data_IF_635125472899
#
_entry.id   IF_635125472899
#
_cell.length_a   1.000
_cell.length_b   1.000
_cell.length_c   1.000
_cell.angle_alpha   90.00
_cell.angle_beta   90.00
_cell.angle_gamma   90.00
#
_symmetry.space_group_name_H-M   'P 1'
#
loop_
_entity.id
_entity.type
_entity.pdbx_description
1 polymer ?
#
# COMPACT_ATOMS: atom_id res chain seq x y z
N UNK A 1 16.92 16.78 15.55
CA UNK A 1 17.60 15.16 15.03
C UNK A 1 17.66 13.95 15.93
N UNK A 2 17.95 14.40 17.18
CA UNK A 2 17.80 12.87 18.54
C UNK A 2 16.42 12.01 18.02
N UNK A 3 15.18 13.04 17.96
CA UNK A 3 14.03 12.43 17.17
C UNK A 3 13.58 11.85 16.03
N UNK A 4 14.00 12.20 15.15
CA UNK A 4 14.39 11.45 13.80
C UNK A 4 15.13 10.34 14.18
N UNK A 5 16.29 9.90 14.70
CA UNK A 5 17.43 9.06 14.55
C UNK A 5 16.92 7.81 15.72
N UNK A 6 15.40 8.48 16.83
CA UNK A 6 14.54 7.43 17.45
C UNK A 6 13.59 6.87 16.89
N UNK A 7 13.04 7.83 15.74
CA UNK A 7 12.15 7.11 14.92
C UNK A 7 12.14 6.37 13.89
N UNK A 8 13.30 6.08 13.45
CA UNK A 8 14.13 5.10 11.90
C UNK A 8 14.21 3.52 13.16
N UNK A 9 14.92 3.79 14.46
CA UNK A 9 14.60 2.40 15.14
C UNK A 9 13.05 1.83 15.72
N UNK A 10 12.22 2.44 15.58
CA UNK A 10 10.44 2.14 16.31
C UNK A 10 9.83 1.95 14.88
N UNK A 11 10.35 1.48 13.91
CA UNK A 11 9.52 0.93 12.71
C UNK A 11 9.22 -0.95 13.16
N UNK A 12 9.82 -1.44 13.44
CA UNK A 12 9.89 -2.63 13.52
C UNK A 12 9.49 -3.08 14.72
N UNK A 13 8.67 -2.18 15.91
CA UNK A 13 8.51 -2.47 17.22
C UNK A 13 7.47 -3.60 17.36
N UNK A 14 6.10 -3.73 16.65
CA UNK A 14 5.01 -4.51 16.94
C UNK A 14 4.44 -5.04 16.30
N UNK A 15 5.89 -5.99 15.51
CA UNK A 15 5.59 -6.96 14.36
C UNK A 15 4.83 -8.48 15.43
N UNK A 16 5.69 -8.58 16.67
CA UNK A 16 5.57 -9.83 16.99
C UNK A 16 4.93 -9.94 18.42
N UNK A 17 4.75 -8.98 19.14
CA UNK A 17 3.89 -9.21 19.82
C UNK A 17 2.27 -9.88 20.49
N UNK A 18 1.76 -9.56 19.32
CA UNK A 18 0.43 -9.49 18.85
C UNK A 18 0.23 -11.15 18.09
N UNK A 19 1.37 -11.50 17.20
CA UNK A 19 1.80 -12.80 16.59
C UNK A 19 1.35 -14.04 17.62
N UNK A 20 1.66 -13.75 18.60
CA UNK A 20 1.87 -14.73 19.80
C UNK A 20 0.31 -15.09 20.35
N UNK A 21 -0.91 -14.49 20.42
CA UNK A 21 -2.45 -14.94 20.88
C UNK A 21 -3.04 -14.62 19.84
N UNK A 22 -3.49 -15.33 18.84
CA UNK A 22 -4.23 -15.99 17.90
C UNK A 22 -4.07 -16.86 17.18
N UNK A 23 -4.70 -17.96 17.27
CA UNK A 23 -4.89 -19.16 16.47
C UNK A 23 -5.34 -18.52 14.80
N UNK A 24 -3.90 -19.49 14.08
CA UNK A 24 -4.29 -19.66 12.89
C UNK A 24 -4.79 -18.84 11.75
N UNK A 25 -4.42 -18.59 10.21
CA UNK A 25 -4.80 -18.18 9.77
C UNK A 25 -5.09 -16.95 9.01
N UNK A 26 -4.34 -16.45 7.69
CA UNK A 26 -4.87 -15.14 7.04
C UNK A 26 -4.32 -13.51 7.36
N UNK A 27 -3.25 -13.50 6.07
CA UNK A 27 -3.04 -11.99 5.59
C UNK A 27 -1.60 -10.87 6.49
N UNK A 28 -1.26 -10.45 5.46
CA UNK A 28 -0.44 -9.16 5.28
C UNK A 28 -1.27 -8.38 6.20
N UNK A 29 -2.77 -8.32 6.22
CA UNK A 29 -3.11 -7.00 6.75
C UNK A 29 -3.20 -6.81 8.51
N UNK A 30 -2.57 -8.42 9.12
CA UNK A 30 -2.56 -8.42 10.42
C UNK A 30 -0.96 -8.18 11.10
N UNK A 31 0.20 -7.74 9.79
CA UNK A 31 1.21 -7.04 9.91
C UNK A 31 0.93 -5.37 9.90
N UNK A 32 0.21 -5.10 9.13
CA UNK A 32 -0.10 -3.82 9.49
C UNK A 32 -0.34 -3.18 10.88
N UNK A 33 -1.66 -3.88 11.16
CA UNK A 33 -2.46 -3.57 12.39
C UNK A 33 -1.47 -4.13 13.62
N UNK A 34 -0.80 -4.72 13.45
CA UNK A 34 0.23 -4.70 14.91
C UNK A 34 1.26 -3.54 14.57
N UNK A 35 2.00 -3.30 13.29
CA UNK A 35 2.81 -2.36 13.46
C UNK A 35 2.00 -0.99 13.81
N UNK A 36 0.64 -0.66 13.93
CA UNK A 36 0.12 0.53 14.15
C UNK A 36 -0.04 0.47 15.57
N UNK A 37 -1.12 -0.82 16.63
CA UNK A 37 -1.32 -0.36 18.06
C UNK A 37 0.09 -0.23 18.78
N UNK A 38 1.02 -0.66 18.13
CA UNK A 38 2.31 -0.39 19.14
C UNK A 38 3.57 0.90 19.35
N UNK A 39 3.37 1.48 18.09
CA UNK A 39 3.29 2.58 17.96
C UNK A 39 2.70 3.65 18.05
N UNK A 40 1.61 3.97 18.28
CA UNK A 40 0.54 4.67 18.70
C UNK A 40 0.88 4.90 20.36
N UNK A 41 1.41 3.73 20.85
CA UNK A 41 1.48 3.60 22.62
C UNK A 41 2.95 4.74 22.68
N UNK A 42 4.10 4.72 21.44
CA UNK A 42 4.73 5.70 22.15
C UNK A 42 4.61 6.58 21.37
N UNK A 43 3.43 7.52 20.88
CA UNK A 43 3.49 8.80 20.52
C UNK A 43 2.09 9.02 20.10
N UNK A 44 0.89 9.49 21.24
CA UNK A 44 -0.46 9.44 20.83
C UNK A 44 -0.98 10.74 19.95
N UNK A 45 0.14 12.11 19.92
CA UNK A 45 -0.58 13.05 19.41
C UNK A 45 -0.17 13.20 18.15
N UNK A 46 0.46 12.18 17.22
CA UNK A 46 0.81 12.15 16.28
C UNK A 46 0.69 10.93 14.82
N UNK A 47 -0.51 10.77 15.32
CA UNK A 47 -0.63 9.26 14.37
C UNK A 47 -0.77 9.22 13.35
N UNK A 48 -1.37 10.35 12.78
CA UNK A 48 -0.60 10.58 11.14
C UNK A 48 0.01 10.27 10.40
N UNK A 49 0.93 11.85 10.94
CA UNK A 49 2.50 11.26 10.72
C UNK A 49 3.11 9.87 10.63
N UNK A 50 2.93 9.40 11.47
CA UNK A 50 3.80 7.87 12.47
C UNK A 50 3.23 6.94 11.19
N UNK A 51 2.09 6.98 11.00
CA UNK A 51 1.24 6.30 9.75
C UNK A 51 1.76 6.04 8.73
N UNK A 52 1.85 7.70 8.32
CA UNK A 52 2.72 7.17 6.87
C UNK A 52 3.86 7.26 7.09
N UNK A 53 5.19 7.41 8.08
CA UNK A 53 6.68 6.96 8.50
C UNK A 53 6.82 5.44 8.13
N UNK A 54 5.44 4.53 8.64
CA UNK A 54 5.56 3.27 8.92
C UNK A 54 5.44 2.70 7.35
N UNK A 55 4.20 3.28 6.50
CA UNK A 55 3.82 2.73 5.96
C UNK A 55 4.94 3.37 4.59
N UNK A 56 5.76 4.27 4.62
CA UNK A 56 6.42 4.62 3.42
C UNK A 56 7.70 3.60 3.58
N UNK A 57 8.03 3.61 4.95
CA UNK A 57 9.22 2.05 5.53
C UNK A 57 8.97 0.68 4.34
N UNK A 58 8.10 0.39 4.07
CA UNK A 58 7.07 -0.31 3.34
C UNK A 58 7.29 -0.29 2.05
N UNK A 59 7.09 1.05 1.30
CA UNK A 59 7.09 1.83 -0.22
C UNK A 59 8.97 1.54 -0.30
N UNK A 60 9.62 2.07 1.05
CA UNK A 60 11.35 2.15 0.35
C UNK A 60 11.72 0.77 0.36
N UNK A 61 11.66 -0.47 1.32
CA UNK A 61 11.98 -1.51 1.02
C UNK A 61 12.30 -2.42 -0.31
N UNK A 62 11.83 -1.69 -1.33
CA UNK A 62 12.47 -2.11 -2.88
C UNK A 62 13.57 -1.51 -3.21
N UNK A 63 13.94 -0.67 -2.63
CA UNK A 63 14.99 0.64 -3.27
C UNK A 63 16.63 -0.52 -2.93
N UNK A 64 16.94 -1.60 -2.13
CA UNK A 64 18.17 -2.38 -2.17
C UNK A 64 17.48 -3.71 -2.56
N UNK A 65 16.40 -4.20 -2.63
CA UNK A 65 15.96 -5.67 -3.10
C UNK A 65 16.34 -5.49 -4.50
N UNK A 66 15.70 -5.10 -5.41
CA UNK A 66 15.73 -5.38 -6.88
C UNK A 66 17.05 -5.29 -7.62
N UNK A 67 17.80 -4.46 -7.02
CA UNK A 67 19.59 -4.40 -7.63
C UNK A 67 20.04 -5.20 -7.25
N UNK A 68 19.87 -5.82 -5.53
CA UNK A 68 20.76 -7.11 -5.42
C UNK A 68 20.28 -7.98 -6.09
N UNK A 69 19.05 -7.93 -6.11
CA UNK A 69 18.66 -9.83 -6.86
C UNK A 69 19.53 -9.35 -8.56
N UNK A 70 18.99 -8.59 -8.82
CA UNK A 70 19.64 -8.27 -10.45
C UNK A 70 21.53 -8.28 -10.51
N UNK A 71 21.68 -7.63 -9.89
CA UNK A 71 23.68 -7.82 -9.58
C UNK A 71 23.77 -9.25 -9.10
N UNK A 72 23.08 -10.25 -8.77
CA UNK A 72 23.16 -11.33 -7.98
C UNK A 72 22.85 -12.37 -9.24
N UNK A 73 21.91 -12.40 -9.79
CA UNK A 73 21.33 -12.96 -10.96
C UNK A 73 22.19 -12.73 -12.57
N UNK A 74 21.93 -11.28 -12.58
CA UNK A 74 22.85 -11.25 -14.23
C UNK A 74 23.71 -10.24 -14.17
N UNK A 75 25.08 -10.30 -13.60
CA UNK A 75 26.26 -9.53 -12.91
C UNK A 75 26.32 -9.38 -14.15
N UNK A 76 26.63 -9.80 -15.64
CA UNK A 76 27.10 -9.15 -16.91
C UNK A 76 26.52 -8.69 -18.01
N UNK A 77 25.31 -8.37 -16.96
CA UNK A 77 23.87 -7.60 -17.94
C UNK A 77 23.72 -7.92 -19.00
N UNK A 78 23.63 -9.40 -18.87
CA UNK A 78 22.86 -9.65 -20.51
C UNK A 78 21.48 -9.18 -20.49
N UNK A 79 21.33 -9.09 -22.19
CA UNK A 79 20.20 -8.81 -22.50
C UNK A 79 19.31 -9.82 -22.71
N UNK A 80 17.78 -9.89 -21.84
CA UNK A 80 17.02 -11.10 -22.41
C UNK A 80 15.99 -11.00 -23.79
N UNK A 81 15.85 -12.85 -24.30
CA UNK A 81 15.33 -12.46 -25.60
C UNK A 81 14.27 -11.61 -26.00
N UNK A 82 13.78 -11.59 -27.03
CA UNK A 82 12.68 -10.62 -27.19
C UNK A 82 11.41 -10.94 -26.93
N UNK A 83 11.25 -11.69 -26.62
CA UNK A 83 9.86 -11.88 -24.94
C UNK A 83 9.70 -11.12 -23.84
N UNK A 84 11.40 -10.92 -23.49
CA UNK A 84 11.48 -10.26 -22.30
C UNK A 84 11.96 -11.15 -21.01
N UNK A 85 12.16 -12.51 -21.71
CA UNK A 85 12.48 -13.49 -20.66
C UNK A 85 14.09 -13.71 -20.79
N UNK A 86 14.99 -14.54 -19.72
CA UNK A 86 16.06 -14.80 -19.70
C UNK A 86 15.87 -16.37 -20.29
N UNK A 87 16.91 -16.94 -21.11
CA UNK A 87 16.87 -18.36 -21.64
C UNK A 87 18.39 -18.70 -21.28
N UNK A 88 19.24 -18.01 -20.41
CA UNK A 88 20.49 -18.55 -20.28
C UNK A 88 20.96 -19.40 -18.76
N UNK A 89 20.83 -20.63 -18.92
CA UNK A 89 21.46 -21.28 -17.79
C UNK A 89 22.39 -20.72 -16.65
N UNK A 90 22.89 -19.42 -17.21
CA UNK A 90 24.06 -19.37 -16.24
C UNK A 90 23.42 -17.98 -15.15
N UNK A 91 22.66 -17.35 -15.89
CA UNK A 91 20.94 -16.69 -15.12
C UNK A 91 19.72 -17.63 -14.40
N UNK A 92 19.41 -18.71 -14.85
CA UNK A 92 18.58 -19.36 -14.45
C UNK A 92 18.78 -20.18 -13.13
N UNK A 93 20.42 -21.03 -13.15
CA UNK A 93 20.60 -21.73 -12.18
C UNK A 93 21.00 -21.18 -10.78
N UNK A 94 21.03 -19.36 -11.02
CA UNK A 94 20.73 -18.76 -10.01
C UNK A 94 19.60 -18.17 -9.23
N UNK A 95 18.90 -18.88 -9.71
CA UNK A 95 17.68 -17.98 -9.23
C UNK A 95 17.30 -19.06 -8.10
N UNK A 96 17.03 -20.00 -7.77
CA UNK A 96 17.34 -20.93 -6.61
C UNK A 96 18.00 -19.93 -5.34
N UNK A 97 19.67 -20.16 -5.65
CA UNK A 97 20.22 -19.16 -4.56
C UNK A 97 19.93 -17.99 -4.42
N UNK A 98 19.57 -17.23 -5.38
CA UNK A 98 19.19 -15.73 -5.21
C UNK A 98 17.46 -15.77 -3.80
N UNK A 99 16.82 -16.51 -4.10
CA UNK A 99 15.78 -16.57 -3.00
C UNK A 99 16.59 -17.45 -1.39
N UNK A 100 17.38 -18.03 -1.80
CA UNK A 100 17.96 -18.33 -0.23
C UNK A 100 18.87 -17.00 0.19
N UNK A 101 19.35 -16.16 -0.65
CA UNK A 101 20.01 -15.23 -0.52
C UNK A 101 19.10 -14.01 0.27
N UNK A 102 17.52 -14.15 -0.30
CA UNK A 102 16.74 -13.30 -0.06
C UNK A 102 16.44 -13.69 1.09
N UNK A 103 15.89 -14.92 1.45
CA UNK A 103 15.82 -15.35 2.81
C UNK A 103 16.80 -15.33 3.71
N UNK A 104 17.85 -15.16 3.76
CA UNK A 104 19.34 -14.91 4.95
C UNK A 104 18.97 -13.11 5.04
N UNK A 105 18.98 -12.57 4.07
CA UNK A 105 19.19 -10.78 4.35
C UNK A 105 17.54 -10.38 4.79
N UNK A 106 16.75 -11.21 4.58
CA UNK A 106 15.30 -10.77 5.42
C UNK A 106 15.34 -11.32 6.70
N UNK A 107 16.15 -12.26 7.03
CA UNK A 107 16.35 -13.02 8.60
C UNK A 107 17.17 -11.99 9.15
N UNK A 108 18.25 -11.68 8.65
CA UNK A 108 19.28 -11.10 9.08
C UNK A 108 18.11 -9.24 9.48
N UNK A 109 17.54 -9.07 8.62
CA UNK A 109 17.28 -7.71 8.84
C UNK A 109 15.50 -7.85 9.82
N UNK A 110 15.20 -9.03 10.20
CA UNK A 110 14.10 -8.99 11.04
C UNK A 110 14.59 -10.09 12.33
N UNK A 111 16.18 -10.31 12.43
CA UNK A 111 16.85 -10.56 13.49
C UNK A 111 16.69 -8.63 14.40
N UNK A 112 17.69 -8.55 13.37
CA UNK A 112 18.15 -6.98 14.21
C UNK A 112 16.90 -5.71 14.14
N UNK A 113 16.25 -6.30 13.80
CA UNK A 113 14.58 -5.40 13.58
C UNK A 113 13.95 -6.27 15.54
N UNK A 114 13.86 -7.61 15.32
CA UNK A 114 13.41 -8.26 16.73
C UNK A 114 14.67 -7.62 17.81
N UNK A 115 15.78 -7.70 17.68
CA UNK A 115 16.82 -7.25 18.97
C UNK A 115 16.61 -5.84 19.08
N UNK A 116 16.53 -4.70 18.40
CA UNK A 116 15.71 -3.53 18.84
C UNK A 116 14.28 -3.49 19.07
N UNK A 117 13.93 -4.75 19.23
CA UNK A 117 12.09 -4.31 19.98
C UNK A 117 12.47 -4.49 21.55
N UNK A 118 12.00 -3.10 21.97
CA UNK A 118 11.71 -2.30 23.17
C UNK A 118 10.58 -1.94 23.72
N UNK A 119 10.28 -2.79 24.84
CA UNK A 119 8.53 -2.07 25.50
C UNK A 119 8.98 -0.30 26.19
N UNK A 120 8.25 0.40 25.36
CA UNK A 120 7.97 1.44 26.34
C UNK A 120 8.18 1.91 27.73
N UNK A 121 9.02 2.17 28.17
CA UNK A 121 9.22 2.28 29.89
C UNK A 121 7.49 2.42 30.48
N UNK A 122 7.20 1.35 31.40
CA UNK A 122 5.67 1.44 32.30
C UNK A 122 4.89 2.79 32.54
N UNK A 123 6.29 3.78 33.16
CA UNK A 123 6.16 5.12 33.74
C UNK A 123 5.60 5.85 32.91
N UNK A 124 5.84 6.04 31.57
CA UNK A 124 5.49 6.68 30.67
C UNK A 124 4.37 6.33 29.81
N UNK A 125 4.14 5.38 29.80
CA UNK A 125 2.43 4.29 29.18
C UNK A 125 1.75 4.79 29.96
N UNK A 126 1.78 5.46 31.25
CA UNK A 126 0.79 6.15 32.48
C UNK A 126 0.48 7.29 32.14
N UNK A 127 1.67 8.43 31.66
CA UNK A 127 1.51 9.50 31.25
C UNK A 127 0.93 9.68 29.68
N UNK A 128 1.18 8.85 28.97
CA UNK A 128 0.79 9.12 27.69
C UNK A 128 -0.86 8.25 27.70
N UNK A 129 -1.33 7.50 28.14
CA UNK A 129 -2.81 7.18 28.32
C UNK A 129 -3.53 8.37 29.13
N UNK A 130 -2.87 8.82 30.17
CA UNK A 130 -3.65 10.47 30.87
C UNK A 130 -3.52 11.43 29.84
N UNK A 131 -2.35 11.71 28.71
CA UNK A 131 -2.09 12.37 28.07
C UNK A 131 -3.08 12.41 27.09
N UNK A 132 -3.50 11.03 26.47
CA UNK A 132 -4.32 10.87 25.51
C UNK A 132 -6.22 10.75 26.00
N UNK A 133 -5.92 10.51 27.33
CA UNK A 133 -7.40 10.41 27.52
C UNK A 133 -7.42 11.99 28.29
N UNK A 134 -6.64 13.10 28.58
CA UNK A 134 -6.58 14.43 28.65
C UNK A 134 -7.10 15.04 27.33
N UNK A 135 -6.99 14.14 25.78
CA UNK A 135 -6.86 14.60 24.54
C UNK A 135 -8.04 14.35 23.94
N UNK A 136 -8.53 13.45 24.69
CA UNK A 136 -10.01 12.79 23.92
C UNK A 136 -11.01 13.61 25.09
N UNK A 137 -10.62 13.91 26.10
CA UNK A 137 -11.22 14.76 26.97
C UNK A 137 -11.39 16.48 26.14
N UNK A 138 -10.14 16.61 25.73
CA UNK A 138 -10.08 18.11 25.36
C UNK A 138 -11.23 18.25 24.00
N UNK A 139 -11.06 17.26 23.10
CA UNK A 139 -11.79 16.73 21.96
C UNK A 139 -13.23 16.87 22.15
N UNK A 140 -13.19 16.10 23.37
CA UNK A 140 -14.80 16.18 23.81
C UNK A 140 -15.46 17.48 24.54
N UNK A 141 -14.59 18.29 24.97
CA UNK A 141 -15.35 19.52 26.05
C UNK A 141 -14.84 20.59 24.72
N UNK A 142 -14.32 20.59 23.96
CA UNK A 142 -14.44 21.47 22.60
C UNK A 142 -15.78 21.17 22.12
N UNK A 143 -15.71 20.41 21.43
CA UNK A 143 -16.66 19.94 20.88
C UNK A 143 -18.32 20.24 21.88
N UNK A 144 -18.30 19.81 22.84
CA UNK A 144 -19.13 20.41 23.75
C UNK A 144 -19.52 21.74 24.06
N UNK A 145 -18.39 22.69 23.96
CA UNK A 145 -18.55 23.70 23.91
C UNK A 145 -19.08 24.53 23.14
N UNK A 146 -18.35 24.03 21.81
CA UNK A 146 -19.02 24.44 20.29
C UNK A 146 -20.45 24.21 20.17
N UNK A 147 -21.00 23.20 20.71
CA UNK A 147 -22.69 23.11 20.72
C UNK A 147 -23.38 23.91 22.05
N UNK A 148 -23.07 25.14 22.46
CA UNK A 148 -23.62 25.48 23.41
C UNK A 148 -24.15 27.03 22.81
N UNK A 149 -23.13 27.49 21.96
CA UNK A 149 -22.63 28.78 20.90
C UNK A 149 -23.97 28.38 20.06
N UNK A 150 -24.62 27.38 19.53
CA UNK A 150 -25.74 27.02 18.23
C UNK A 150 -26.75 27.40 19.70
N UNK A 151 -27.51 28.38 18.90
CA UNK A 151 -29.29 28.28 19.25
C UNK A 151 -29.78 26.80 19.14
N UNK A 152 -30.45 26.61 20.23
CA UNK A 152 -31.28 25.23 19.92
C UNK A 152 -32.19 24.74 19.29
N UNK A 153 -32.60 25.72 18.05
CA UNK A 153 -33.04 25.47 17.35
C UNK A 153 -32.31 25.38 15.88
N UNK A 154 -31.18 25.08 16.43
CA UNK A 154 -30.08 24.60 14.38
C UNK A 154 -29.41 23.66 15.13
N UNK A 155 -29.44 22.42 15.85
CA UNK A 155 -28.73 21.44 15.82
C UNK A 155 -29.33 20.02 15.40
N UNK A 156 -30.28 20.53 14.53
CA UNK A 156 -30.78 19.14 13.98
C UNK A 156 -30.35 19.14 12.55
N UNK A 157 -28.91 18.87 12.21
CA UNK A 157 -28.21 18.58 11.58
C UNK A 157 -27.31 17.37 11.84
N UNK A 158 -27.59 16.08 11.96
CA UNK A 158 -27.46 14.62 11.91
C UNK A 158 -25.91 14.22 12.29
N UNK A 159 -24.86 14.89 13.25
CA UNK A 159 -24.30 13.78 13.70
C UNK A 159 -24.71 12.59 13.95
N UNK A 160 -24.87 11.61 13.07
CA UNK A 160 -24.99 10.12 13.67
C UNK A 160 -23.84 9.56 13.88
N UNK A 161 -23.95 9.10 15.42
CA UNK A 161 -22.74 8.53 15.98
C UNK A 161 -22.41 7.67 14.75
N UNK A 162 -21.03 7.66 14.34
CA UNK A 162 -20.32 6.88 13.67
C UNK A 162 -20.86 5.15 14.14
N UNK A 163 -21.71 4.18 13.54
CA UNK A 163 -21.91 3.49 13.89
C UNK A 163 -20.57 2.19 13.66
N UNK A 164 -19.81 1.89 14.55
CA UNK A 164 -18.75 1.02 14.69
C UNK A 164 -19.33 -0.38 14.61
N UNK A 165 -18.87 -0.93 13.18
CA UNK A 165 -19.42 -1.95 12.70
C UNK A 165 -18.66 -2.95 12.98
N UNK A 166 -18.87 -4.07 14.05
CA UNK A 166 -18.17 -5.71 14.29
C UNK A 166 -17.62 -6.13 12.55
N UNK A 167 -16.72 -7.00 12.40
CA UNK A 167 -16.54 -7.68 11.06
C UNK A 167 -17.45 -8.48 10.70
N UNK A 168 -18.67 -8.91 11.35
CA UNK A 168 -19.76 -9.82 10.64
C UNK A 168 -20.91 -9.04 9.89
N UNK A 169 -20.17 -7.72 10.58
CA UNK A 169 -21.57 -6.81 10.42
C UNK A 169 -21.25 -6.29 8.91
N UNK A 170 -19.85 -5.94 8.91
CA UNK A 170 -19.33 -5.41 7.22
C UNK A 170 -19.75 -5.83 6.32
N UNK A 171 -19.63 -7.68 6.57
CA UNK A 171 -19.53 -8.43 5.37
C UNK A 171 -21.09 -7.91 4.92
N UNK A 172 -22.10 -7.84 5.42
CA UNK A 172 -23.48 -7.83 5.06
C UNK A 172 -23.27 -6.43 4.52
N UNK A 173 -22.74 -5.69 4.54
CA UNK A 173 -22.78 -3.85 3.56
C UNK A 173 -22.44 -4.12 2.67
N UNK A 174 -23.30 -3.06 1.47
CA UNK A 174 -23.46 -2.90 0.34
C UNK A 174 -21.72 -1.83 0.08
N UNK A 175 -21.41 -1.39 1.26
CA UNK A 175 -20.32 -0.81 0.80
C UNK A 175 -19.04 -1.07 0.94
N UNK A 176 -19.42 -2.12 1.83
CA UNK A 176 -17.31 -3.08 1.89
C UNK A 176 -17.25 -3.73 0.77
N UNK A 177 -18.51 -4.31 -0.42
CA UNK A 177 -18.58 -4.90 -1.51
C UNK A 177 -18.03 -4.24 -2.44
N UNK A 178 -18.38 -3.03 -2.97
CA UNK A 178 -17.94 -1.73 -3.43
C UNK A 178 -16.08 -1.56 -3.20
N UNK A 179 -16.25 -1.06 -1.78
CA UNK A 179 -14.64 -0.57 -1.29
C UNK A 179 -13.80 -2.11 -1.72
N UNK A 180 -14.03 -3.34 -1.21
CA UNK A 180 -13.48 -4.32 -1.86
C UNK A 180 -13.50 -4.35 -3.43
N UNK A 181 -14.14 -4.54 -4.00
CA UNK A 181 -13.80 -4.82 -5.62
C UNK A 181 -12.96 -3.66 -6.11
N UNK A 182 -13.20 -2.27 -5.43
CA UNK A 182 -12.05 -1.27 -6.09
C UNK A 182 -11.23 -1.66 -5.68
N UNK A 183 -10.81 -2.25 -4.45
CA UNK A 183 -9.65 -2.26 -4.00
C UNK A 183 -8.61 -3.51 -4.80
N UNK A 184 -9.78 -4.84 -5.17
CA UNK A 184 -9.65 -5.69 -5.93
C UNK A 184 -8.97 -5.70 -7.58
N UNK A 185 -9.73 -4.76 -8.27
CA UNK A 185 -9.44 -4.69 -9.33
C UNK A 185 -8.17 -3.34 -9.53
N UNK A 186 -8.51 -2.65 -8.46
CA UNK A 186 -6.37 -1.80 -8.37
C UNK A 186 -5.91 -2.83 -8.09
N UNK A 187 -5.58 -3.84 -7.15
CA UNK A 187 -4.73 -4.86 -6.48
C UNK A 187 -4.01 -5.59 -7.84
N UNK A 188 -4.71 -6.28 -8.88
CA UNK A 188 -4.95 -6.88 -10.33
C UNK A 188 -3.74 -5.94 -11.11
N UNK A 189 -3.79 -4.65 -11.11
CA UNK A 189 -2.81 -3.80 -11.66
C UNK A 189 -1.79 -3.48 -11.16
N UNK A 190 -1.91 -3.34 -9.82
CA UNK A 190 -0.62 -3.33 -9.15
C UNK A 190 0.72 -4.52 -8.97
N UNK A 191 -0.87 -5.60 -8.72
CA UNK A 191 0.51 -6.83 -9.33
C UNK A 191 0.77 -7.13 -10.61
N UNK A 192 0.56 -6.66 -11.28
CA UNK A 192 0.79 -6.62 -13.35
C UNK A 192 1.86 -6.12 -13.43
N UNK A 193 1.86 -4.57 -12.97
CA UNK A 193 3.12 -3.88 -13.08
C UNK A 193 4.01 -4.22 -12.46
N UNK A 194 4.33 -5.01 -11.06
CA UNK A 194 4.97 -5.43 -10.39
C UNK A 194 6.01 -6.52 -10.54
N UNK A 195 5.00 -7.70 -11.42
CA UNK A 195 5.41 -9.01 -11.97
C UNK A 195 6.14 -8.44 -13.28
N UNK A 196 5.12 -7.74 -13.99
CA UNK A 196 5.54 -7.50 -15.30
C UNK A 196 6.78 -6.51 -15.95
N UNK A 197 6.21 -5.40 -15.27
CA UNK A 197 6.94 -4.25 -15.50
C UNK A 197 8.27 -4.00 -16.11
N UNK A 198 9.18 -4.53 -15.60
CA UNK A 198 10.58 -4.47 -15.77
C UNK A 198 10.96 -5.74 -17.00
N UNK A 199 9.94 -6.82 -17.13
CA UNK A 199 9.88 -7.65 -18.45
C UNK A 199 9.43 -6.77 -19.52
N UNK A 200 8.21 -5.57 -19.38
CA UNK A 200 8.34 -5.32 -20.46
C UNK A 200 9.56 -4.01 -21.33
N UNK A 201 9.61 -3.79 -20.15
CA UNK A 201 10.75 -2.43 -20.32
C UNK A 201 12.37 -2.88 -21.12
N UNK A 202 12.40 -4.45 -21.10
CA UNK A 202 12.90 -5.21 -21.10
C UNK A 202 13.35 -5.37 -22.96
N UNK A 203 11.71 -5.47 -23.46
CA UNK A 203 11.75 -6.07 -24.72
C UNK A 203 12.48 -4.56 -25.33
N UNK A 204 12.64 -3.46 -25.24
CA UNK A 204 13.41 -2.70 -26.08
C UNK A 204 14.70 -1.40 -25.36
N UNK A 205 14.85 -1.85 -23.73
CA UNK A 205 16.11 -1.54 -22.93
C UNK A 205 16.82 -2.69 -23.11
N UNK A 206 18.10 -2.69 -23.46
CA UNK A 206 18.95 -3.87 -22.77
C UNK A 206 19.66 -3.66 -21.92
N UNK A 207 19.68 -2.68 -21.32
CA UNK A 207 20.57 -2.49 -19.78
C UNK A 207 19.71 -2.93 -18.58
N UNK A 208 19.43 -3.98 -18.22
CA UNK A 208 18.90 -4.83 -16.95
C UNK A 208 19.30 -3.86 -15.41
N UNK A 209 20.53 -3.66 -15.47
CA UNK A 209 20.98 -3.09 -14.22
C UNK A 209 20.28 -1.82 -14.61
N UNK A 210 20.06 -0.80 -15.03
CA UNK A 210 19.45 0.33 -15.34
C UNK A 210 17.94 0.04 -15.52
N UNK A 211 17.37 -0.69 -15.74
CA UNK A 211 15.98 -1.00 -15.05
C UNK A 211 15.73 -1.65 -14.04
N UNK A 212 16.92 -2.53 -13.61
CA UNK A 212 16.37 -2.85 -11.60
C UNK A 212 16.85 -1.75 -11.09
N UNK A 213 17.56 -0.35 -10.94
CA UNK A 213 17.36 0.52 -10.51
C UNK A 213 16.37 1.80 -11.02
N UNK A 214 16.27 2.16 -11.87
CA UNK A 214 14.80 2.97 -12.51
C UNK A 214 13.30 1.79 -11.56
N UNK A 215 12.95 0.51 -11.40
CA UNK A 215 12.40 0.09 -10.44
C UNK A 215 12.64 0.29 -9.12
N UNK A 216 13.98 0.40 -8.62
CA UNK A 216 14.18 0.71 -6.93
C UNK A 216 13.97 2.01 -6.57
N UNK A 217 14.29 2.80 -8.40
CA UNK A 217 13.91 4.66 -7.36
C UNK A 217 12.41 4.97 -7.34
N UNK A 218 11.40 3.73 -7.91
CA UNK A 218 9.63 4.28 -8.05
C UNK A 218 9.43 3.77 -6.40
N UNK A 219 10.51 2.58 -5.57
CA UNK A 219 10.11 3.33 -4.22
C UNK A 219 9.41 4.44 -3.98
N UNK A 220 10.76 5.33 -3.89
CA UNK A 220 10.55 6.97 -3.33
C UNK A 220 9.76 7.67 -4.23
N UNK A 221 9.35 7.12 -5.27
CA UNK A 221 7.71 7.62 -5.80
C UNK A 221 6.35 6.87 -5.06
N UNK A 222 6.56 5.84 -4.34
CA UNK A 222 5.82 4.99 -3.72
C UNK A 222 5.44 6.05 -2.51
N UNK A 223 6.30 5.87 -1.84
CA UNK A 223 6.71 6.09 -0.16
C UNK A 223 6.00 8.35 -0.12
N UNK A 224 6.16 8.65 -1.76
CA UNK A 224 6.19 10.17 -1.75
C UNK A 224 4.16 10.30 -2.03
N UNK A 225 3.92 9.27 -2.77
CA UNK A 225 2.73 9.46 -3.49
C UNK A 225 1.76 9.47 -2.31
N UNK A 226 2.02 8.07 -1.48
CA UNK A 226 1.50 7.76 -0.20
C UNK A 226 0.76 9.07 0.43
N UNK A 227 1.77 9.65 0.55
CA UNK A 227 1.60 11.28 1.26
C UNK A 227 0.46 12.26 0.82
N UNK A 228 1.36 12.77 -0.60
CA UNK A 228 0.43 13.21 -1.53
C UNK A 228 -1.14 13.28 -1.57
N UNK A 229 -1.17 11.54 -1.73
CA UNK A 229 -2.47 11.14 -2.12
C UNK A 229 -3.64 11.14 -0.87
N UNK A 230 -3.07 10.89 0.26
CA UNK A 230 -3.57 11.21 1.66
C UNK A 230 -4.05 12.91 1.78
N UNK A 231 -3.14 13.70 1.25
CA UNK A 231 -3.36 14.92 1.85
C UNK A 231 -4.55 15.64 0.96
N UNK A 232 -4.42 15.00 -0.34
CA UNK A 232 -5.39 15.66 -1.55
C UNK A 232 -6.82 15.06 -1.12
N UNK A 233 -6.79 13.86 -0.46
CA UNK A 233 -7.92 13.42 0.16
C UNK A 233 -8.23 14.04 1.18
N UNK A 234 -7.57 14.45 2.30
CA UNK A 234 -7.91 15.63 3.46
C UNK A 234 -8.74 16.70 3.43
N UNK A 235 -7.71 17.34 1.98
CA UNK A 235 -8.28 18.56 0.91
C UNK A 235 -9.93 18.31 0.54
N UNK A 236 -10.08 17.23 -0.20
CA UNK A 236 -11.09 17.18 -1.35
C UNK A 236 -12.13 16.12 -0.36
N UNK A 237 -12.13 14.77 -0.82
CA UNK A 237 -12.82 13.79 -0.14
C UNK A 237 -12.69 12.38 -0.23
N UNK A 238 -12.61 11.39 -0.18
CA UNK A 238 -12.16 9.95 -0.62
C UNK A 238 -12.35 9.65 -1.89
N UNK A 239 -13.93 10.30 -2.44
CA UNK A 239 -14.40 9.63 -3.72
C UNK A 239 -13.62 10.87 -4.96
N UNK A 240 -13.36 11.53 -4.56
CA UNK A 240 -12.45 12.67 -6.05
C UNK A 240 -11.32 12.23 -6.04
N UNK A 241 -10.74 11.60 -4.52
CA UNK A 241 -9.09 11.47 -4.67
C UNK A 241 -9.17 10.38 -5.40
N UNK A 242 -10.00 8.91 -4.99
CA UNK A 242 -10.26 7.74 -5.53
C UNK A 242 -10.35 8.12 -7.39
N UNK A 243 -11.31 8.70 -7.49
CA UNK A 243 -11.57 9.00 -9.09
C UNK A 243 -10.14 9.63 -9.76
N UNK A 244 -10.05 10.55 -8.94
CA UNK A 244 -8.32 11.12 -10.05
C UNK A 244 -7.47 10.01 -9.75
N UNK A 245 -7.16 9.15 -8.80
CA UNK A 245 -6.05 8.19 -8.82
C UNK A 245 -6.66 7.11 -9.73
N UNK A 246 -7.36 6.89 -10.10
CA UNK A 246 -7.80 5.05 -10.81
C UNK A 246 -8.28 5.96 -12.53
N UNK A 247 -8.68 6.92 -12.88
CA UNK A 247 -8.38 7.49 -13.75
C UNK A 247 -7.36 7.99 -14.46
N UNK A 248 -6.31 8.69 -13.55
CA UNK A 248 -4.59 8.90 -14.05
C UNK A 248 -3.87 7.43 -14.05
N UNK A 249 -4.32 6.18 -13.53
CA UNK A 249 -3.69 5.08 -13.19
C UNK A 249 -4.07 4.23 -15.09
N UNK A 250 -5.52 4.23 -14.82
CA UNK A 250 -6.00 4.00 -15.70
C UNK A 250 -5.22 4.03 -17.35
N UNK A 251 -5.69 5.68 -17.65
CA UNK A 251 -4.41 6.02 -18.67
C UNK A 251 -3.05 6.16 -18.52
N UNK A 252 -2.22 6.33 -17.74
CA UNK A 252 -1.02 5.62 -17.79
C UNK A 252 -0.81 3.66 -18.10
N UNK A 253 -1.28 3.34 -17.98
CA UNK A 253 -1.30 1.62 -18.18
C UNK A 253 -2.17 1.79 -19.38
N UNK A 254 -2.66 2.31 -19.97
CA UNK A 254 -3.17 2.33 -21.44
C UNK A 254 -2.57 3.04 -22.61
N UNK A 255 -1.84 3.94 -21.90
CA UNK A 255 -0.58 4.53 -22.33
C UNK A 255 0.90 4.52 -22.58
N UNK A 256 1.12 3.18 -21.64
CA UNK A 256 2.52 2.00 -21.64
C UNK A 256 3.12 1.69 -22.78
N UNK A 257 2.27 0.99 -23.48
CA UNK A 257 2.97 0.52 -24.68
C UNK A 257 3.27 1.36 -25.78
N UNK A 258 3.23 3.05 -25.56
CA UNK A 258 3.47 3.84 -26.11
C UNK A 258 5.02 4.17 -26.00
N UNK A 259 5.50 3.78 -24.40
CA UNK A 259 7.00 3.97 -24.00
C UNK A 259 8.08 3.41 -25.10
N UNK A 260 7.46 2.27 -25.70
CA UNK A 260 8.38 1.46 -25.88
C UNK A 260 8.81 2.17 -27.78
N UNK A 261 8.41 2.95 -28.20
CA UNK A 261 8.05 3.85 -29.29
C UNK A 261 9.36 5.54 -28.77
N UNK A 262 9.04 5.42 -27.43
CA UNK A 262 9.50 6.80 -26.82
C UNK A 262 10.87 6.35 -26.25
N UNK A 263 11.47 5.17 -26.06
CA UNK A 263 12.50 5.15 -25.27
C UNK A 263 12.86 5.18 -24.02
N UNK A 264 13.93 4.78 -23.27
CA UNK A 264 14.35 4.84 -21.72
C UNK A 264 13.73 5.85 -20.86
N UNK A 265 13.29 6.86 -21.42
CA UNK A 265 13.46 7.61 -20.82
C UNK A 265 11.67 7.79 -20.08
N UNK A 266 11.08 8.03 -21.38
CA UNK A 266 9.79 7.83 -20.97
C UNK A 266 8.88 6.56 -20.07
N UNK A 267 9.43 5.19 -20.22
CA UNK A 267 9.64 4.25 -19.64
C UNK A 267 9.65 4.59 -18.46
N UNK A 268 10.80 5.42 -17.89
CA UNK A 268 11.30 5.60 -16.50
C UNK A 268 10.10 6.42 -16.17
N UNK A 269 9.72 7.53 -16.84
CA UNK A 269 8.42 8.24 -16.18
C UNK A 269 7.69 7.61 -15.88
N UNK A 270 7.11 6.57 -16.47
CA UNK A 270 5.41 6.08 -16.69
C UNK A 270 5.74 5.24 -15.46
N UNK A 271 7.17 4.43 -15.20
CA UNK A 271 6.78 4.10 -14.35
C UNK A 271 6.96 4.17 -12.77
N UNK A 272 7.60 5.67 -12.84
CA UNK A 272 7.62 6.33 -11.14
C UNK A 272 6.20 6.92 -11.74
N UNK A 273 5.49 7.28 -12.30
CA UNK A 273 4.04 8.25 -12.52
C UNK A 273 2.68 6.58 -12.00
N UNK A 274 3.13 5.49 -12.53
CA UNK A 274 2.38 4.54 -12.37
C UNK A 274 2.87 4.03 -10.57
N UNK A 275 3.82 4.37 -9.92
CA UNK A 275 4.30 4.03 -8.93
C UNK A 275 3.76 4.86 -7.45
N UNK A 276 3.93 6.13 -8.10
CA UNK A 276 3.44 7.16 -7.63
C UNK A 276 1.89 7.18 -7.13
N UNK A 277 1.16 6.44 -8.68
CA UNK A 277 -0.54 6.89 -8.77
C UNK A 277 -1.29 5.72 -7.86
N UNK A 278 -0.68 4.40 -7.75
CA UNK A 278 -1.21 3.06 -7.24
C UNK A 278 -0.72 3.66 -5.44
N UNK A 279 -0.33 4.15 -5.29
CA UNK A 279 0.77 4.22 -4.19
C UNK A 279 -0.71 4.63 -2.73
N UNK A 280 -1.34 5.60 -3.89
CA UNK A 280 -2.90 6.16 -3.02
C UNK A 280 -3.70 5.04 -2.82
N UNK A 281 -3.88 4.09 -3.38
CA UNK A 281 -5.04 2.98 -3.11
C UNK A 281 -4.49 2.28 -1.84
N UNK A 282 -3.52 2.49 -1.50
CA UNK A 282 -2.74 1.92 0.41
C UNK A 282 -2.74 2.97 0.90
N UNK A 283 -3.19 4.63 0.80
CA UNK A 283 -3.18 5.12 1.49
C UNK A 283 -4.87 5.61 1.83
N UNK A 284 -5.58 5.54 0.90
CA UNK A 284 -6.70 5.90 0.70
C UNK A 284 -8.01 4.76 1.55
N UNK A 285 -7.42 3.51 0.70
CA UNK A 285 -8.65 2.39 1.41
C UNK A 285 -8.35 2.23 3.06
N UNK A 286 -7.56 2.60 3.23
CA UNK A 286 -7.38 2.18 4.61
C UNK A 286 -8.80 3.27 5.74
N UNK A 287 -8.45 4.53 4.87
CA UNK A 287 -9.24 5.92 5.58
C UNK A 287 -10.77 5.60 5.39
N UNK A 288 -11.24 5.03 4.13
CA UNK A 288 -12.44 4.90 3.69
C UNK A 288 -13.08 3.70 5.01
N UNK A 289 -12.42 2.76 4.81
CA UNK A 289 -12.57 1.79 5.96
C UNK A 289 -13.20 2.52 7.38
N UNK A 290 -11.90 2.90 7.79
CA UNK A 290 -12.43 3.39 9.01
C UNK A 290 -13.53 4.47 9.10
N UNK A 291 -13.60 5.56 8.05
CA UNK A 291 -14.43 5.95 7.86
C UNK A 291 -15.82 6.02 7.93
N UNK A 292 -15.81 4.65 6.87
CA UNK A 292 -17.23 4.14 6.61
C UNK A 292 -18.09 2.79 7.91
N UNK A 293 -17.11 2.39 8.47
CA UNK A 293 -17.28 1.20 9.36
C UNK A 293 -16.68 1.45 11.28
N UNK A 294 -15.94 2.78 11.35
CA UNK A 294 -15.59 3.17 12.46
C UNK A 294 -14.31 2.55 12.79
N UNK A 295 -13.70 3.30 13.91
CA UNK A 295 -12.75 3.07 14.63
C UNK A 295 -12.04 1.46 15.17
N UNK A 296 -13.38 1.07 16.00
CA UNK A 296 -13.08 0.41 17.37
C UNK A 296 -12.40 -1.19 16.53
N UNK A 297 -13.08 -1.71 15.65
CA UNK A 297 -12.54 -2.94 14.64
C UNK A 297 -11.88 -2.20 13.76
N UNK A 298 -11.17 -1.80 12.86
CA UNK A 298 -10.55 -0.97 12.24
C UNK A 298 -9.82 -1.82 11.48
N UNK A 299 -8.93 -2.91 12.67
CA UNK A 299 -8.12 -3.58 12.17
C UNK A 299 -8.70 -4.56 11.61
N UNK A 300 -9.49 -5.33 12.05
CA UNK A 300 -10.26 -6.78 11.64
C UNK A 300 -10.83 -6.32 10.28
N UNK A 301 -11.73 -5.52 9.92
CA UNK A 301 -12.32 -4.45 9.31
C UNK A 301 -11.38 -4.52 8.07
N UNK A 302 -10.34 -3.86 8.10
CA UNK A 302 -8.81 -3.32 6.84
C UNK A 302 -8.37 -4.80 6.72
N UNK A 303 -8.45 -5.83 7.57
CA UNK A 303 -8.06 -7.19 7.33
C UNK A 303 -9.01 -7.88 6.47
N UNK A 304 -10.26 -7.44 6.38
CA UNK A 304 -11.45 -8.40 5.59
C UNK A 304 -11.07 -7.61 4.22
N UNK A 305 -10.94 -6.44 4.14
CA UNK A 305 -10.84 -5.47 2.82
C UNK A 305 -9.40 -6.40 1.70
N UNK A 306 -8.74 -6.43 3.03
CA UNK A 306 -7.38 -7.16 2.06
C UNK A 306 -7.27 -8.73 1.48
N UNK A 307 -8.35 -8.99 1.94
CA UNK A 307 -8.53 -10.66 1.74
C UNK A 307 -8.64 -10.37 -0.44
N UNK A 308 -9.20 -9.39 -0.54
CA UNK A 308 -9.39 -8.97 -2.18
C UNK A 308 -8.20 -9.15 -2.72
N UNK A 309 -7.04 -8.85 -2.31
CA UNK A 309 -5.37 -9.03 -2.17
C UNK A 309 -5.18 -10.59 -2.63
N UNK A 310 -5.59 -11.42 -1.64
CA UNK A 310 -5.26 -12.75 -1.61
C UNK A 310 -6.42 -13.21 -2.53
N UNK A 311 -7.62 -13.01 -3.13
CA UNK A 311 -7.98 -13.58 -4.55
C UNK A 311 -7.45 -13.10 -5.55
N UNK A 312 -7.32 -11.69 -6.00
CA UNK A 312 -6.12 -11.03 -6.95
C UNK A 312 -4.87 -12.04 -7.07
N UNK A 313 -4.28 -12.39 -6.72
CA UNK A 313 -3.01 -13.19 -6.21
C UNK A 313 -2.71 -14.35 -7.84
N UNK A 314 -3.48 -15.25 -7.40
CA UNK A 314 -3.56 -16.66 -8.47
C UNK A 314 -4.48 -16.24 -9.79
N UNK A 315 -5.21 -14.70 -9.72
CA UNK A 315 -5.66 -14.34 -10.91
C UNK A 315 -4.89 -13.48 -12.12
N UNK A 316 -3.69 -13.08 -11.22
CA UNK A 316 -2.54 -12.16 -11.42
C UNK A 316 -1.58 -13.11 -12.20
N UNK A 317 -1.08 -14.02 -11.41
CA UNK A 317 -0.32 -15.34 -11.91
C UNK A 317 -0.89 -16.13 -13.29
N UNK A 318 -2.16 -16.35 -13.29
CA UNK A 318 -2.33 -17.10 -14.54
C UNK A 318 -3.12 -15.77 -15.62
N UNK A 319 -3.66 -14.96 -14.88
CA UNK A 319 -3.84 -13.69 -15.92
C UNK A 319 -2.94 -13.63 -16.71
N UNK A 320 -1.62 -12.81 -16.65
CA UNK A 320 -0.13 -12.84 -17.06
C UNK A 320 0.24 -13.56 -18.13
N UNK A 321 0.35 -14.94 -17.32
CA UNK A 321 0.81 -15.96 -18.60
C UNK A 321 -0.04 -16.17 -20.16
N UNK A 322 -1.47 -16.08 -19.73
CA UNK A 322 -2.50 -16.34 -20.53
C UNK A 322 -2.44 -15.34 -21.21
N UNK A 323 -3.01 -13.81 -20.83
CA UNK A 323 -2.91 -12.48 -21.55
C UNK A 323 -1.63 -12.41 -22.36
N UNK A 324 -0.24 -12.80 -21.90
CA UNK A 324 1.10 -12.58 -22.55
C UNK A 324 0.98 -13.31 -23.70
N UNK A 325 0.30 -14.77 -23.92
CA UNK A 325 0.56 -15.74 -24.77
C UNK A 325 -0.55 -15.40 -26.00
N UNK A 326 -1.08 -14.96 -25.92
CA UNK A 326 -2.71 -14.81 -26.68
C UNK A 326 -2.52 -13.14 -27.36
N UNK A 327 -2.28 -11.89 -26.38
CA UNK A 327 -1.99 -10.44 -27.20
C UNK A 327 -0.92 -9.88 -26.81
N UNK A 328 0.30 -10.49 -26.14
CA UNK A 328 1.49 -9.56 -26.06
C UNK A 328 1.10 -8.84 -24.82
N UNK A 329 2.65 -7.96 -24.55
CA UNK A 329 2.66 -6.68 -23.28
C UNK A 329 1.70 -5.97 -23.77
N UNK A 330 1.31 -5.37 -25.26
CA UNK A 330 0.19 -4.52 -25.38
C UNK A 330 -0.92 -5.12 -24.98
N UNK A 331 -1.60 -5.79 -25.36
CA UNK A 331 -2.70 -5.92 -25.21
C UNK A 331 -3.28 -6.52 -23.44
N UNK A 332 -1.90 -7.34 -22.93
CA UNK A 332 -2.30 -6.93 -21.23
C UNK A 332 -2.19 -5.84 -20.76
N UNK A 333 -1.49 -4.94 -20.93
CA UNK A 333 -1.94 -3.61 -20.61
C UNK A 333 -2.92 -2.81 -20.76
N UNK A 334 -3.74 -2.98 -22.19
CA UNK A 334 -4.80 -2.83 -22.06
C UNK A 334 -6.13 -2.89 -21.51
N UNK A 335 -5.68 -4.98 -21.17
CA UNK A 335 -6.40 -5.51 -20.84
C UNK A 335 -6.89 -4.84 -19.00
N UNK A 336 -5.65 -4.83 -18.57
CA UNK A 336 -5.47 -4.27 -17.19
C UNK A 336 -6.00 -2.69 -16.93
N UNK A 337 -5.63 -2.01 -17.98
CA UNK A 337 -6.41 -0.47 -17.95
C UNK A 337 -7.93 -0.67 -18.29
N UNK A 338 -8.36 -1.29 -19.03
CA UNK A 338 -9.91 -2.11 -18.74
C UNK A 338 -10.83 -2.25 -17.27
N UNK A 339 -9.70 -3.14 -16.67
CA UNK A 339 -10.12 -3.21 -15.46
C UNK A 339 -9.95 -2.62 -14.19
N UNK A 340 -9.29 -1.64 -14.42
CA UNK A 340 -9.05 -0.17 -13.99
C UNK A 340 -10.16 0.53 -13.91
N UNK A 341 -10.55 0.67 -15.36
CA UNK A 341 -11.74 1.53 -15.62
C UNK A 341 -13.20 1.15 -14.54
N UNK A 342 -13.45 0.08 -14.24
CA UNK A 342 -14.34 -0.76 -13.91
C UNK A 342 -13.91 -0.04 -12.28
N UNK A 343 -12.68 -0.21 -11.87
CA UNK A 343 -13.00 0.49 -10.62
C UNK A 343 -13.42 1.93 -10.63
N UNK A 344 -12.82 2.51 -11.30
CA UNK A 344 -13.36 4.30 -11.55
C UNK A 344 -14.89 3.96 -11.81
N UNK A 345 -15.58 3.18 -11.88
CA UNK A 345 -17.18 2.94 -12.11
C UNK A 345 -17.32 2.75 -10.77
N UNK A 346 -16.71 1.88 -9.60
CA UNK A 346 -17.41 1.92 -8.39
C UNK A 346 -16.92 2.80 -7.73
N UNK A 347 -16.20 3.44 -7.93
CA UNK A 347 -15.94 4.62 -7.30
C UNK A 347 -17.21 5.74 -7.56
N UNK A 348 -18.54 5.48 -8.26
CA UNK A 348 -19.39 6.22 -8.73
C UNK A 348 -20.47 5.72 -7.41
N UNK A 349 -20.74 4.54 -6.93
CA UNK A 349 -21.54 3.31 -6.38
C UNK A 349 -20.91 4.22 -4.51
N UNK A 350 -19.80 4.34 -4.22
CA UNK A 350 -18.99 4.85 -3.10
C UNK A 350 -20.32 6.05 -2.11
N UNK A 351 -20.72 5.78 -1.14
CA UNK A 351 -21.34 6.71 -0.07
C UNK A 351 -20.96 8.19 -0.38
N UNK A 352 -22.01 9.10 -0.10
CA UNK A 352 -21.39 10.58 -0.27
C UNK A 352 -20.41 10.95 1.65
N UNK A 353 -20.59 9.57 2.29
CA UNK A 353 -20.39 10.30 3.45
C UNK A 353 -18.74 9.72 4.06
N UNK A 354 -18.08 9.23 2.99
CA UNK A 354 -17.09 8.67 2.84
C UNK A 354 -15.75 9.21 1.89
#
# INVERSE_FOLDING_TARGET
METQQKMAAILPLVFWKVSLRQPTLCLPGLKYSCAYCGLFMWFPGHKGVINGLIVAGFGLGALGSTNIQTAFLNPENKPPQSDGYFVEASILDRVPSVFVLLGAVFLVMQGVGCMLLNKPPQDKVMTYIQEGESLLAKEVTYDAQELQTISPATVTATTEPCKDLKPAEIIKNRTFYVLWLMYFFNTIAIGYINAMGKSFGQTFIKDDHFLAAMVSLAAIFNAGGRVVWGRLMDLTSFRVAMRLLTSVLALLFATMPLTASMGRAAFTLWLWAIFFTFSGTFALMPTAIEKAFGAEHYSANYGLLFTSQTVSGPLIAAGNQLLLTTFGFTGCFLVVAGIIVLSVGMTFLVPKRI
#
